data_IF_642742255246
#
_entry.id   IF_642742255246
#
_cell.length_a   1.000
_cell.length_b   1.000
_cell.length_c   1.000
_cell.angle_alpha   90.00
_cell.angle_beta   90.00
_cell.angle_gamma   90.00
#
_symmetry.space_group_name_H-M   'P 1'
#
loop_
_entity.id
_entity.type
_entity.pdbx_description
1 polymer ?
#
# COMPACT_ATOMS: atom_id res chain seq x y z
N UNK A 1 -7.63 8.17 7.72
CA UNK A 1 -6.64 6.91 6.98
C UNK A 1 -7.12 7.07 5.05
N UNK A 2 -5.82 7.26 4.69
CA UNK A 2 -5.81 7.47 3.40
C UNK A 2 -5.65 5.93 2.52
N UNK A 3 -6.47 6.37 1.49
CA UNK A 3 -6.77 4.86 0.24
C UNK A 3 -5.87 5.28 -0.90
N UNK A 4 -5.29 4.27 -1.92
CA UNK A 4 -5.02 4.57 -2.86
C UNK A 4 -4.70 2.83 -3.55
N UNK A 5 -4.23 2.71 -4.55
CA UNK A 5 -3.61 1.71 -5.24
C UNK A 5 -1.94 1.77 -5.43
N UNK A 6 -1.87 0.64 -6.22
CA UNK A 6 -0.42 -0.08 -6.77
C UNK A 6 -0.24 0.39 -7.93
N UNK A 7 0.65 1.50 -8.04
CA UNK A 7 0.48 2.08 -9.49
C UNK A 7 1.96 1.35 -10.35
N UNK A 8 2.64 0.64 -9.79
CA UNK A 8 3.54 0.28 -10.46
C UNK A 8 3.27 -1.42 -10.77
N UNK A 9 4.02 -2.52 -11.78
CA UNK A 9 3.99 -3.66 -11.67
C UNK A 9 3.58 -4.70 -10.70
N UNK A 10 4.68 -4.20 -9.95
CA UNK A 10 4.90 -5.09 -8.49
C UNK A 10 5.51 -4.58 -7.34
N UNK A 11 5.42 -4.74 -6.27
CA UNK A 11 6.26 -4.20 -5.00
C UNK A 11 6.33 -5.15 -4.26
N UNK A 12 6.87 -5.13 -3.14
CA UNK A 12 7.04 -5.79 -2.19
C UNK A 12 6.48 -5.17 -0.71
N UNK A 13 5.78 -5.59 0.35
CA UNK A 13 5.64 -5.40 1.25
C UNK A 13 6.69 -6.02 2.23
N UNK A 14 7.20 -5.17 2.98
CA UNK A 14 8.56 -5.44 3.92
C UNK A 14 7.98 -5.72 5.75
N UNK A 15 8.96 -6.27 6.70
CA UNK A 15 8.56 -5.46 7.78
C UNK A 15 9.63 -4.10 8.11
N UNK A 16 9.20 -4.15 9.07
CA UNK A 16 9.23 -2.53 9.60
C UNK A 16 11.15 -2.42 8.84
N UNK A 17 11.60 -3.36 9.39
CA UNK A 17 13.30 -3.45 8.73
C UNK A 17 13.80 -2.66 7.70
N UNK A 18 12.69 -3.01 6.69
CA UNK A 18 13.36 -2.76 5.12
C UNK A 18 13.51 -3.79 4.34
N UNK A 19 14.23 -5.26 4.92
CA UNK A 19 14.74 -6.05 4.73
C UNK A 19 14.04 -7.31 4.21
N UNK A 20 13.41 -8.18 5.53
CA UNK A 20 12.68 -8.85 5.41
C UNK A 20 10.95 -8.62 4.36
N UNK A 21 10.99 -9.75 3.48
CA UNK A 21 9.57 -9.75 2.40
C UNK A 21 8.62 -10.37 3.75
N UNK A 22 7.48 -9.70 3.41
CA UNK A 22 6.29 -10.11 3.84
C UNK A 22 4.99 -10.67 2.71
N UNK A 23 5.15 -9.44 2.12
CA UNK A 23 4.26 -9.83 0.82
C UNK A 23 4.36 -9.42 -0.39
N UNK A 24 3.95 -9.43 -1.23
CA UNK A 24 3.84 -9.27 -2.80
C UNK A 24 2.80 -8.63 -3.16
N UNK A 25 2.86 -7.41 -3.35
CA UNK A 25 1.61 -6.61 -3.86
C UNK A 25 1.53 -5.65 -5.55
N UNK A 26 0.14 -5.98 -6.43
CA UNK A 26 0.56 -5.99 -8.26
C UNK A 26 -0.45 -4.43 -8.48
N UNK A 27 0.11 -3.86 -9.52
CA UNK A 27 -0.61 -3.07 -10.42
C UNK A 27 -2.35 -2.72 -9.66
N UNK A 28 -2.97 -2.20 -9.73
CA UNK A 28 -4.29 -1.83 -9.22
C UNK A 28 -4.68 -2.47 -7.84
N UNK A 29 -3.54 -3.11 -7.00
CA UNK A 29 -4.71 -3.25 -5.89
C UNK A 29 -4.68 -2.37 -4.90
N UNK A 30 -5.44 -2.61 -3.78
CA UNK A 30 -6.06 -1.41 -2.94
C UNK A 30 -5.11 -1.86 -1.77
N UNK A 31 -4.97 -0.48 -1.10
CA UNK A 31 -3.95 -0.31 0.11
C UNK A 31 -4.82 0.76 0.67
N UNK A 32 -4.46 1.12 2.11
CA UNK A 32 -4.96 1.44 3.09
C UNK A 32 -3.60 1.89 4.12
N UNK A 33 -3.17 3.68 4.45
CA UNK A 33 -2.30 4.02 5.34
C UNK A 33 -2.78 4.90 6.00
N UNK A 34 -2.11 5.11 7.56
CA UNK A 34 -2.80 6.68 8.13
C UNK A 34 -1.04 7.36 8.02
N UNK A 35 0.14 6.37 8.03
CA UNK A 35 1.67 7.55 8.36
C UNK A 35 1.43 8.76 7.27
N UNK A 36 2.54 9.77 7.23
CA UNK A 36 2.75 10.26 6.44
C UNK A 36 4.56 10.24 6.09
N UNK A 37 5.01 10.34 4.99
CA UNK A 37 6.56 10.30 4.86
C UNK A 37 6.60 9.42 4.01
N UNK A 38 7.68 8.84 3.95
CA UNK A 38 8.33 8.21 2.42
C UNK A 38 8.11 6.67 2.57
N UNK A 39 8.32 5.84 3.94
CA UNK A 39 8.13 5.09 5.14
C UNK A 39 7.39 4.89 5.00
N UNK A 40 6.04 3.82 4.74
CA UNK A 40 5.11 3.78 5.63
C UNK A 40 4.30 2.00 5.41
N UNK A 41 3.75 2.07 6.52
CA UNK A 41 3.03 0.55 6.83
C UNK A 41 1.59 1.24 6.49
N UNK A 42 1.27 -0.18 5.41
CA UNK A 42 -0.23 -0.61 4.52
C UNK A 42 -0.43 -1.36 4.75
N UNK A 43 -1.79 -1.48 4.95
CA UNK A 43 -3.11 -2.64 4.92
C UNK A 43 -3.30 -2.75 3.33
N UNK A 44 -3.15 -4.22 3.22
CA UNK A 44 -3.98 -4.48 1.89
C UNK A 44 -5.19 -4.64 2.10
N UNK A 45 -5.70 -4.83 0.96
CA UNK A 45 -7.59 -5.16 0.92
C UNK A 45 -7.79 -6.37 1.09
N UNK A 46 -7.18 -7.80 1.70
CA UNK A 46 -7.06 -9.10 1.98
C UNK A 46 -6.69 -8.68 2.76
N UNK A 47 -5.87 -8.23 4.27
CA UNK A 47 -5.89 -7.85 5.35
C UNK A 47 -4.98 -8.20 5.76
N UNK A 48 -3.39 -8.31 4.91
CA UNK A 48 -2.11 -8.28 5.23
C UNK A 48 -1.71 -6.70 5.16
N UNK A 49 -0.70 -6.98 6.44
CA UNK A 49 0.22 -5.86 6.76
C UNK A 49 1.56 -5.66 6.28
N UNK A 50 1.95 -4.87 5.74
CA UNK A 50 3.80 -4.19 5.68
C UNK A 50 3.84 -2.97 5.82
N UNK A 51 5.35 -2.91 5.16
CA UNK A 51 5.74 -1.65 5.04
C UNK A 51 5.97 -1.70 3.66
N UNK A 52 6.11 -0.33 3.22
CA UNK A 52 6.38 0.08 1.41
C UNK A 52 7.08 1.39 1.32
N UNK A 53 7.40 1.39 0.21
CA UNK A 53 7.57 3.64 -0.31
C UNK A 53 6.33 3.43 -0.28
N UNK A 54 6.39 5.04 -0.21
CA UNK A 54 5.01 5.66 -0.24
C UNK A 54 4.92 6.05 -1.58
N UNK A 55 6.25 5.93 -2.78
CA UNK A 55 6.05 6.80 -3.66
C UNK A 55 5.69 5.44 -5.25
N UNK A 56 5.01 4.43 -4.75
CA UNK A 56 4.56 3.02 -5.21
C UNK A 56 3.17 3.18 -5.06
N UNK A 57 2.71 3.98 -4.57
CA UNK A 57 0.74 4.37 -4.76
C UNK A 57 0.48 5.71 -5.16
N UNK A 58 -0.66 5.47 -5.84
CA UNK A 58 -1.19 6.53 -6.28
C UNK A 58 -2.63 6.57 -4.87
N UNK A 59 -2.85 7.93 -4.57
CA UNK A 59 -3.48 8.39 -3.96
C UNK A 59 -5.07 8.37 -4.28
N UNK A 60 -6.27 8.05 -3.68
CA UNK A 60 -7.37 7.98 -4.23
C UNK A 60 -8.47 8.61 -3.52
N UNK A 61 -9.50 9.22 -3.52
CA UNK A 61 -10.28 9.27 -2.49
C UNK A 61 -11.14 8.54 -2.53
N UNK A 62 -11.87 8.50 -0.89
CA UNK A 62 -12.59 7.73 -0.03
C UNK A 62 -13.84 7.24 -1.10
N UNK A 63 -14.63 8.12 -1.61
CA UNK A 63 -15.66 7.49 -3.03
C UNK A 63 -14.78 7.04 -3.97
N UNK A 64 -14.06 7.21 -4.41
CA UNK A 64 -13.43 6.41 -5.60
C UNK A 64 -13.05 5.14 -4.99
N UNK A 65 -12.68 4.52 -3.96
CA UNK A 65 -12.33 3.44 -3.48
C UNK A 65 -14.01 2.85 -3.03
N UNK A 66 -14.70 3.40 -2.60
CA UNK A 66 -16.06 3.01 -2.52
C UNK A 66 -16.75 2.45 -3.82
N UNK A 67 -16.70 3.44 -4.76
CA UNK A 67 -17.26 2.44 -6.02
C UNK A 67 -16.48 1.63 -6.73
N UNK A 68 -15.61 1.33 -6.24
CA UNK A 68 -14.76 0.20 -6.77
C UNK A 68 -15.40 -1.33 -6.84
#
# INVERSE_FOLDING_TARGET
MKYGIIKVKRAFLYEENGVDVVDEVFFGWSVMWEDEGEWIEVWTHYGYRGWMERNLIEEKSREWMEER
#
